data_IF_209979078877
#
_entry.id   IF_209979078877
#
_cell.length_a   1.000
_cell.length_b   1.000
_cell.length_c   1.000
_cell.angle_alpha   90.00
_cell.angle_beta   90.00
_cell.angle_gamma   90.00
#
_symmetry.space_group_name_H-M   'P 1'
#
loop_
_entity.id
_entity.type
_entity.pdbx_description
1 polymer ?
#
# COMPACT_ATOMS: atom_id res chain seq x y z
N UNK A 1 -14.97 12.46 -15.25
CA UNK A 1 -16.25 11.43 -14.31
C UNK A 1 -17.68 12.44 -14.66
N UNK A 2 -17.73 13.08 -15.22
CA UNK A 2 -19.17 14.40 -15.79
C UNK A 2 -19.37 13.97 -17.28
N UNK A 3 -18.64 13.81 -18.12
CA UNK A 3 -18.68 13.37 -19.59
C UNK A 3 -19.38 12.11 -19.57
N UNK A 4 -19.28 10.91 -18.83
CA UNK A 4 -19.67 9.44 -18.95
C UNK A 4 -19.60 8.97 -17.57
N UNK A 5 -20.91 8.44 -17.05
CA UNK A 5 -21.21 8.52 -16.23
C UNK A 5 -20.88 6.67 -15.18
N UNK A 6 -20.43 5.83 -16.45
CA UNK A 6 -19.77 4.70 -16.46
C UNK A 6 -18.61 4.81 -16.11
N UNK A 7 -18.33 5.51 -16.51
CA UNK A 7 -16.48 6.11 -15.78
C UNK A 7 -16.06 6.21 -14.09
N UNK A 8 -17.41 6.26 -13.50
CA UNK A 8 -17.38 6.60 -12.05
C UNK A 8 -17.17 5.29 -11.42
N UNK A 9 -17.95 4.19 -12.12
CA UNK A 9 -18.26 3.21 -11.34
C UNK A 9 -16.29 2.36 -11.34
N UNK A 10 -16.31 2.61 -12.59
CA UNK A 10 -15.04 1.77 -13.28
C UNK A 10 -13.76 2.36 -12.36
N UNK A 11 -13.75 3.86 -12.43
CA UNK A 11 -12.53 4.09 -11.75
C UNK A 11 -12.77 4.14 -9.80
N UNK A 12 -13.99 4.24 -9.52
CA UNK A 12 -14.07 3.43 -8.00
C UNK A 12 -13.63 2.27 -7.87
N UNK A 13 -13.96 1.52 -8.70
CA UNK A 13 -13.23 -0.23 -8.56
C UNK A 13 -11.36 -0.10 -8.59
N UNK A 14 -10.66 0.72 -9.56
CA UNK A 14 -9.50 0.94 -9.63
C UNK A 14 -9.14 1.83 -8.52
N UNK A 15 -9.54 2.01 -8.14
CA UNK A 15 -9.21 2.92 -6.81
C UNK A 15 -8.83 2.22 -5.68
N UNK A 16 -9.96 1.39 -5.62
CA UNK A 16 -10.10 0.19 -4.14
C UNK A 16 -9.35 -0.43 -4.39
N UNK A 17 -8.72 -1.02 -5.95
CA UNK A 17 -7.40 -1.95 -6.16
C UNK A 17 -6.11 -1.41 -5.52
N UNK A 18 -6.17 -0.18 -6.30
CA UNK A 18 -4.52 0.73 -5.85
C UNK A 18 -4.65 0.87 -4.27
N UNK A 19 -5.76 1.26 -3.82
CA UNK A 19 -5.95 1.03 -2.13
C UNK A 19 -5.08 -0.23 -1.23
N UNK A 20 -5.77 -1.21 -2.26
CA UNK A 20 -5.38 -2.50 -1.44
C UNK A 20 -3.86 -2.58 -2.13
N UNK A 21 -3.91 -2.90 -3.23
CA UNK A 21 -2.29 -2.35 -3.45
C UNK A 21 -1.03 -1.91 -2.23
N UNK A 22 -1.48 -0.70 -2.25
CA UNK A 22 -0.83 0.11 -0.60
C UNK A 22 -0.86 -0.12 0.28
N UNK A 23 -1.88 -0.82 1.07
CA UNK A 23 -1.73 -1.54 2.07
C UNK A 23 -1.27 -2.87 2.31
N UNK A 24 -0.94 -3.44 1.30
CA UNK A 24 -0.17 -4.59 1.17
C UNK A 24 1.48 -4.15 0.56
N UNK A 25 1.80 -2.91 0.43
CA UNK A 25 3.13 -2.41 0.50
C UNK A 25 3.31 -2.17 1.80
N UNK A 26 2.36 -1.16 2.81
CA UNK A 26 2.97 -0.67 3.82
C UNK A 26 3.26 -2.42 4.80
N UNK A 27 2.40 -3.36 4.81
CA UNK A 27 2.57 -4.42 5.43
C UNK A 27 3.58 -5.40 5.33
N UNK A 28 4.23 -5.06 3.97
CA UNK A 28 5.15 -5.68 3.34
C UNK A 28 6.77 -4.91 4.05
N UNK A 29 6.54 -3.26 4.44
CA UNK A 29 7.74 -2.49 4.94
C UNK A 29 7.20 -3.34 6.16
N UNK A 30 6.50 -2.90 7.08
CA UNK A 30 6.54 -3.47 8.08
C UNK A 30 7.43 -5.02 8.71
N UNK A 31 7.30 -5.97 8.17
CA UNK A 31 7.76 -7.62 8.39
C UNK A 31 9.14 -7.13 8.13
N UNK A 32 9.62 -6.22 6.65
CA UNK A 32 10.80 -6.27 6.50
C UNK A 32 11.41 -5.64 7.31
N UNK A 33 11.07 -4.74 8.12
CA UNK A 33 11.67 -3.56 9.25
C UNK A 33 11.44 -4.60 10.96
N UNK A 34 10.34 -6.00 10.69
CA UNK A 34 10.92 -6.61 11.67
C UNK A 34 12.19 -7.37 11.50
N UNK A 35 12.24 -7.94 10.09
CA UNK A 35 13.37 -9.22 9.83
C UNK A 35 14.54 -7.96 10.04
N UNK A 36 14.55 -6.81 10.07
CA UNK A 36 15.95 -6.28 10.22
C UNK A 36 16.43 -5.84 11.39
N UNK A 37 15.21 -5.59 12.11
CA UNK A 37 15.50 -5.37 13.71
C UNK A 37 15.95 -7.09 14.41
N UNK A 38 15.27 -8.02 13.93
CA UNK A 38 15.63 -9.63 14.62
C UNK A 38 17.12 -9.76 13.91
N UNK A 39 17.45 -9.39 12.90
CA UNK A 39 18.83 -9.69 12.85
C UNK A 39 19.68 -8.15 12.79
N UNK A 40 19.28 -7.40 13.08
CA UNK A 40 20.30 -6.46 13.46
C UNK A 40 20.20 -6.05 14.98
N UNK A 41 19.26 -5.89 15.44
CA UNK A 41 18.54 -4.94 17.50
C UNK A 41 18.48 -3.88 16.85
N UNK A 42 18.49 -3.40 15.67
CA UNK A 42 18.30 -1.92 15.81
C UNK A 42 16.85 -1.73 14.79
N UNK A 43 16.48 -0.51 15.33
CA UNK A 43 15.09 0.25 14.78
C UNK A 43 15.02 0.84 13.91
N UNK A 44 14.95 -0.21 12.27
CA UNK A 44 15.01 1.16 11.13
C UNK A 44 13.77 1.34 10.76
N UNK A 45 13.41 2.56 9.72
CA UNK A 45 12.19 2.52 9.14
C UNK A 45 12.63 2.96 7.96
N UNK A 46 11.78 1.69 6.88
CA UNK A 46 12.59 1.05 5.48
C UNK A 46 11.48 2.05 4.33
N UNK A 47 10.72 3.36 5.36
CA UNK A 47 9.55 4.13 4.12
C UNK A 47 10.10 5.00 4.50
N UNK A 48 10.72 6.08 4.40
CA UNK A 48 11.10 7.39 4.97
C UNK A 48 10.39 8.48 3.93
#
# INVERSE_FOLDING_TARGET
MRADPGNVERGTRILFASHYVERIGDRVTNIAEDVVFLASGEIEDLNP
#
